data_IF_876326507414
#
_entry.id   IF_876326507414
#
_cell.length_a   1.000
_cell.length_b   1.000
_cell.length_c   1.000
_cell.angle_alpha   90.00
_cell.angle_beta   90.00
_cell.angle_gamma   90.00
#
_symmetry.space_group_name_H-M   'P 1'
#
loop_
_entity.id
_entity.type
_entity.pdbx_description
1 polymer ?
#
# COMPACT_ATOMS: atom_id res chain seq x y z
N UNK A 1 -11.59 -6.19 7.61
CA UNK A 1 -10.23 -6.49 6.80
C UNK A 1 -10.34 -7.19 6.03
N UNK A 2 -10.27 -6.89 4.73
CA UNK A 2 -10.54 -8.28 3.89
C UNK A 2 -9.74 -9.56 3.41
N UNK A 3 -10.00 -10.30 2.42
CA UNK A 3 -9.64 -11.89 2.87
C UNK A 3 -8.33 -11.44 2.01
N UNK A 4 -8.17 -10.82 1.08
CA UNK A 4 -6.52 -10.53 0.70
C UNK A 4 -5.87 -9.80 1.25
N UNK A 5 -5.88 -8.67 1.63
CA UNK A 5 -5.57 -8.15 2.55
C UNK A 5 -4.58 -8.95 3.85
N UNK A 6 -5.62 -9.80 4.66
CA UNK A 6 -5.29 -11.20 6.12
C UNK A 6 -4.38 -11.67 5.13
N UNK A 7 -4.72 -12.93 4.05
CA UNK A 7 -3.71 -13.42 3.55
C UNK A 7 -2.21 -12.99 3.08
N UNK A 8 -2.44 -11.79 2.31
CA UNK A 8 -0.86 -11.17 2.67
C UNK A 8 -0.38 -11.06 3.43
N UNK A 9 -1.01 -10.64 4.96
CA UNK A 9 -0.27 -10.59 6.06
C UNK A 9 -0.03 -11.82 6.56
N UNK A 10 -0.68 -13.01 6.77
CA UNK A 10 -0.39 -13.97 6.82
C UNK A 10 1.25 -14.94 6.11
N UNK A 11 1.12 -14.25 4.65
CA UNK A 11 2.31 -14.18 4.30
C UNK A 11 3.42 -13.44 4.60
N UNK A 12 3.10 -12.52 5.17
CA UNK A 12 4.40 -11.75 4.93
C UNK A 12 4.99 -11.85 6.84
N UNK A 13 3.90 -12.52 7.57
CA UNK A 13 4.16 -13.15 8.61
C UNK A 13 5.08 -14.90 8.84
N UNK A 14 4.68 -15.23 7.92
CA UNK A 14 5.26 -16.89 7.57
C UNK A 14 7.04 -16.55 7.17
N UNK A 15 7.14 -15.47 6.23
CA UNK A 15 8.14 -15.02 5.57
C UNK A 15 9.08 -14.57 7.07
N UNK A 16 8.71 -14.13 8.19
CA UNK A 16 9.74 -13.22 8.91
C UNK A 16 9.96 -14.23 10.26
N UNK A 17 8.60 -15.53 10.31
CA UNK A 17 8.70 -15.91 11.66
C UNK A 17 8.34 -17.67 11.81
N UNK A 18 9.05 -17.82 12.71
CA UNK A 18 8.64 -19.97 12.30
C UNK A 18 7.34 -19.57 13.21
N UNK A 19 6.31 -20.29 12.27
CA UNK A 19 4.66 -19.95 12.96
C UNK A 19 4.29 -21.92 12.53
N UNK A 20 4.50 -22.25 14.03
CA UNK A 20 4.43 -23.76 13.73
C UNK A 20 3.03 -24.36 14.44
N UNK A 21 2.21 -23.53 14.66
CA UNK A 21 0.18 -24.28 14.72
C UNK A 21 -0.51 -22.54 14.63
N UNK A 22 -1.22 -23.00 13.60
CA UNK A 22 -2.86 -22.26 13.18
C UNK A 22 -3.48 -21.01 14.14
N UNK A 23 -2.92 -21.74 15.89
CA UNK A 23 -3.19 -20.84 16.90
C UNK A 23 -2.39 -20.07 17.27
N UNK A 24 -1.17 -20.25 17.39
CA UNK A 24 0.16 -19.34 17.09
C UNK A 24 -0.41 -18.01 16.15
N UNK A 25 -0.52 -18.47 14.96
CA UNK A 25 -0.39 -17.28 13.31
C UNK A 25 -2.03 -17.01 14.21
N UNK A 26 -2.98 -17.21 14.92
CA UNK A 26 -4.08 -16.56 15.01
C UNK A 26 -4.06 -15.25 16.07
N UNK A 27 -3.08 -15.79 17.01
CA UNK A 27 -2.46 -14.86 18.43
C UNK A 27 -1.64 -13.64 17.44
N UNK A 28 -0.58 -13.96 16.33
CA UNK A 28 -0.41 -13.30 16.08
C UNK A 28 -0.65 -11.77 14.77
N UNK A 29 -2.11 -12.38 13.93
CA UNK A 29 -2.83 -11.64 13.72
C UNK A 29 -4.00 -10.83 14.97
N UNK A 30 -4.44 -11.48 15.80
CA UNK A 30 -4.99 -10.68 16.93
C UNK A 30 -4.01 -9.44 17.33
N UNK A 31 -2.56 -9.66 17.77
CA UNK A 31 -1.89 -9.27 17.81
C UNK A 31 -1.62 -7.51 17.09
N UNK A 32 -1.18 -7.84 16.11
CA UNK A 32 -1.61 -6.51 14.94
C UNK A 32 -3.29 -6.48 14.65
N UNK A 33 -3.88 -6.29 15.44
CA UNK A 33 -5.56 -5.69 15.29
C UNK A 33 -6.84 -6.60 14.63
N UNK A 34 -5.69 -7.64 13.85
CA UNK A 34 -6.73 -8.85 12.81
C UNK A 34 -7.48 -10.23 13.39
N UNK A 35 -8.89 -9.63 13.44
CA UNK A 35 -9.87 -11.31 14.00
C UNK A 35 -9.77 -11.59 12.93
N UNK A 36 -9.44 -12.91 13.18
CA UNK A 36 -9.51 -14.41 12.84
C UNK A 36 -9.72 -15.71 13.07
N UNK A 37 -10.42 -16.51 13.04
CA UNK A 37 -10.86 -18.08 13.77
C UNK A 37 -9.74 -18.68 13.08
N UNK A 38 -9.51 -19.66 14.28
CA UNK A 38 -8.47 -21.21 13.09
C UNK A 38 -9.37 -21.93 12.12
N UNK A 39 -10.57 -21.43 11.98
CA UNK A 39 -11.02 -21.84 10.62
C UNK A 39 -11.03 -21.39 9.30
N UNK A 40 -10.91 -19.69 9.91
CA UNK A 40 -10.58 -18.70 8.77
C UNK A 40 -9.28 -18.98 8.42
N UNK A 41 -7.84 -19.09 9.25
CA UNK A 41 -6.82 -19.51 8.89
C UNK A 41 -6.42 -20.55 8.21
N UNK A 42 -7.36 -21.45 8.92
CA UNK A 42 -6.82 -23.17 7.88
C UNK A 42 -6.98 -22.93 6.36
N UNK A 43 -8.13 -22.00 6.29
CA UNK A 43 -8.36 -21.63 4.41
C UNK A 43 -7.81 -20.79 4.06
N UNK A 44 -7.27 -19.97 4.80
CA UNK A 44 -6.27 -18.92 4.10
C UNK A 44 -5.09 -19.72 3.66
N UNK A 45 -4.17 -20.56 4.54
CA UNK A 45 -3.02 -20.94 4.76
C UNK A 45 -3.18 -22.06 3.05
N UNK A 46 -4.31 -23.08 3.13
CA UNK A 46 -4.94 -24.17 2.26
C UNK A 46 -4.77 -23.32 1.10
N UNK A 47 -5.49 -22.25 0.29
CA UNK A 47 -5.99 -21.00 -0.25
C UNK A 47 -4.20 -20.78 -0.99
N UNK A 48 -3.33 -20.25 0.03
CA UNK A 48 -2.44 -20.02 -0.54
C UNK A 48 -1.07 -21.07 -0.74
N UNK A 49 -1.70 -22.21 -0.32
CA UNK A 49 -0.51 -23.46 -0.76
C UNK A 49 0.54 -23.70 0.32
N UNK A 50 0.23 -23.36 1.67
CA UNK A 50 1.61 -23.40 2.84
C UNK A 50 1.44 -24.53 3.24
N UNK A 51 2.59 -24.69 3.07
CA UNK A 51 3.14 -26.59 3.41
C UNK A 51 3.85 -26.34 4.79
N UNK A 52 3.83 -27.43 5.72
CA UNK A 52 4.33 -27.65 6.93
C UNK A 52 5.66 -28.46 6.68
N UNK A 53 6.29 -27.37 6.77
CA UNK A 53 7.87 -28.19 6.30
C UNK A 53 8.69 -27.89 7.81
N UNK A 54 9.94 -28.45 8.20
CA UNK A 54 10.46 -29.11 9.30
C UNK A 54 11.88 -27.71 9.23
N UNK A 55 12.42 -27.36 10.16
CA UNK A 55 13.05 -26.72 10.42
C UNK A 55 14.92 -27.27 10.62
N UNK A 56 15.50 -26.70 10.54
CA UNK A 56 16.58 -27.35 10.77
C UNK A 56 16.81 -26.77 12.39
N UNK A 57 16.98 -27.83 13.65
CA UNK A 57 16.80 -27.69 15.08
C UNK A 57 15.30 -28.98 15.18
N UNK A 58 14.58 -29.06 14.40
CA UNK A 58 13.63 -30.65 14.17
C UNK A 58 12.01 -29.74 14.57
N UNK A 59 11.78 -29.17 14.96
CA UNK A 59 10.61 -28.00 14.76
C UNK A 59 10.15 -27.97 13.26
N UNK A 60 8.91 -27.59 13.54
CA UNK A 60 7.90 -27.49 12.25
C UNK A 60 7.28 -26.11 12.24
N UNK A 61 7.42 -25.79 11.00
CA UNK A 61 6.91 -24.46 10.52
C UNK A 61 5.42 -24.26 9.36
N UNK A 62 4.81 -23.49 9.14
CA UNK A 62 4.44 -23.24 7.66
C UNK A 62 5.17 -21.98 7.41
N UNK A 63 5.61 -22.84 5.79
CA UNK A 63 5.74 -21.73 4.77
C UNK A 63 5.70 -22.26 3.61
N UNK A 64 5.53 -20.96 2.73
CA UNK A 64 4.93 -21.01 1.59
C UNK A 64 5.90 -21.49 -0.04
N UNK A 65 5.23 -22.49 -0.51
CA UNK A 65 6.04 -22.23 -2.03
C UNK A 65 6.44 -21.18 -2.29
N UNK A 66 8.32 -21.03 -2.33
CA UNK A 66 8.68 -19.20 -3.02
C UNK A 66 7.77 -19.33 -4.53
N UNK A 67 7.06 -18.06 -4.49
CA UNK A 67 6.72 -17.61 -5.71
C UNK A 67 7.94 -17.36 -6.47
N UNK A 68 7.59 -17.84 -8.31
CA UNK A 68 8.89 -17.38 -9.06
C UNK A 68 9.60 -15.81 -9.24
N UNK A 69 7.91 -14.92 -8.72
CA UNK A 69 7.82 -13.89 -8.20
C UNK A 69 8.63 -13.20 -6.68
N UNK A 70 9.01 -14.44 -6.21
CA UNK A 70 9.65 -13.88 -4.83
C UNK A 70 11.04 -14.40 -4.82
N UNK A 71 11.34 -15.37 -5.32
CA UNK A 71 12.70 -16.00 -5.27
C UNK A 71 13.68 -14.80 -6.11
N UNK A 72 14.78 -14.47 -5.11
CA UNK A 72 15.72 -13.38 -5.04
C UNK A 72 16.46 -13.90 -6.50
N UNK A 73 16.15 -13.10 -7.72
CA UNK A 73 16.91 -13.36 -8.87
C UNK A 73 18.56 -12.83 -8.98
N UNK A 74 19.03 -13.49 -9.39
CA UNK A 74 20.75 -13.65 -9.27
C UNK A 74 21.20 -12.57 -9.37
N UNK A 75 21.98 -11.77 -9.32
CA UNK A 75 22.55 -10.20 -9.68
C UNK A 75 22.75 -9.80 -11.08
N UNK A 76 23.22 -10.67 -11.77
CA UNK A 76 22.85 -10.83 -13.19
C UNK A 76 21.70 -10.69 -14.09
N UNK A 77 21.17 -11.55 -13.31
CA UNK A 77 19.94 -11.31 -13.90
C UNK A 77 19.26 -9.97 -13.93
N UNK A 78 19.37 -9.03 -12.66
CA UNK A 78 18.85 -7.82 -12.99
C UNK A 78 19.53 -6.53 -13.60
N UNK A 79 21.08 -6.98 -14.06
CA UNK A 79 22.12 -6.61 -14.42
C UNK A 79 21.52 -6.66 -15.91
N UNK A 80 21.38 -7.57 -16.58
CA UNK A 80 20.93 -8.05 -18.03
C UNK A 80 19.48 -7.89 -18.19
N UNK A 81 18.32 -7.64 -17.20
CA UNK A 81 17.39 -7.12 -18.09
C UNK A 81 17.58 -5.36 -17.85
N UNK A 82 18.58 -4.86 -16.81
CA UNK A 82 18.39 -3.35 -16.92
C UNK A 82 19.48 -3.01 -18.13
N UNK A 83 20.46 -3.53 -18.49
CA UNK A 83 21.46 -3.00 -19.60
C UNK A 83 20.44 -3.66 -21.14
N UNK A 84 19.78 -4.48 -21.42
CA UNK A 84 18.95 -5.17 -22.35
C UNK A 84 17.85 -3.45 -22.35
N UNK A 85 17.33 -3.41 -21.61
CA UNK A 85 15.56 -2.85 -22.08
C UNK A 85 15.52 -1.71 -21.21
N UNK A 86 16.50 -1.05 -19.98
CA UNK A 86 16.61 0.64 -19.76
C UNK A 86 17.40 1.44 -20.73
N UNK A 87 16.67 2.42 -20.97
CA UNK A 87 17.35 3.41 -21.84
C UNK A 87 17.32 4.37 -21.47
N UNK A 88 16.75 5.11 -20.37
CA UNK A 88 17.01 6.40 -19.67
C UNK A 88 16.62 5.92 -18.12
N UNK A 89 17.04 6.39 -17.17
CA UNK A 89 17.10 6.98 -15.91
C UNK A 89 16.63 8.43 -15.20
N UNK A 90 16.00 8.70 -14.63
CA UNK A 90 15.41 9.84 -13.48
C UNK A 90 14.65 9.82 -13.07
N UNK A 91 14.76 10.65 -11.67
CA UNK A 91 14.26 11.08 -10.48
C UNK A 91 13.67 12.56 -10.39
N UNK A 92 12.84 12.39 -9.26
CA UNK A 92 11.91 13.53 -8.40
C UNK A 92 11.69 12.95 -7.14
N UNK A 93 12.05 14.00 -6.02
CA UNK A 93 12.36 13.66 -4.56
C UNK A 93 12.21 11.98 -4.43
N UNK A 94 11.74 11.01 -4.32
CA UNK A 94 12.05 9.47 -3.81
C UNK A 94 11.27 8.83 -5.23
N UNK A 95 10.88 9.53 -6.17
CA UNK A 95 10.25 8.28 -7.35
C UNK A 95 11.59 8.62 -8.44
N UNK A 96 11.74 7.13 -8.96
CA UNK A 96 12.45 6.89 -9.86
C UNK A 96 11.98 6.78 -11.37
N UNK A 97 12.12 7.08 -12.06
CA UNK A 97 11.49 6.65 -13.57
C UNK A 97 12.30 5.99 -14.42
N UNK A 98 12.16 5.02 -14.83
CA UNK A 98 13.24 4.22 -16.07
C UNK A 98 12.25 4.23 -17.13
N UNK A 99 12.78 4.58 -18.73
CA UNK A 99 11.92 3.85 -19.73
C UNK A 99 12.65 2.98 -20.33
N UNK A 100 11.89 2.16 -21.14
CA UNK A 100 12.16 1.40 -22.11
C UNK A 100 11.66 1.33 -23.36
N UNK A 101 11.92 0.66 -24.21
CA UNK A 101 11.30 0.53 -25.71
C UNK A 101 9.87 0.13 -24.97
N UNK A 102 9.00 -0.15 -26.07
CA UNK A 102 7.47 -0.38 -25.96
C UNK A 102 7.71 -1.43 -25.45
N UNK A 103 6.24 -1.91 -24.81
CA UNK A 103 6.25 -3.42 -24.13
C UNK A 103 6.84 -4.12 -23.40
N UNK A 104 8.12 -3.43 -23.00
CA UNK A 104 9.46 -3.75 -21.81
C UNK A 104 8.85 -3.70 -20.58
N UNK A 105 8.02 -2.72 -20.26
CA UNK A 105 8.42 -2.18 -18.89
C UNK A 105 7.82 -3.14 -17.97
N UNK A 106 7.35 -3.96 -18.08
CA UNK A 106 6.67 -4.94 -17.16
C UNK A 106 7.73 -6.00 -16.70
N UNK A 107 9.02 -6.15 -17.87
CA UNK A 107 10.10 -6.83 -17.99
C UNK A 107 10.94 -6.38 -16.60
N UNK A 108 11.12 -5.20 -16.93
CA UNK A 108 11.86 -4.45 -16.07
C UNK A 108 11.62 -4.35 -14.76
N UNK A 109 10.46 -3.67 -14.41
CA UNK A 109 9.73 -3.69 -12.68
C UNK A 109 9.37 -5.16 -12.41
N UNK A 110 9.51 -6.25 -12.93
CA UNK A 110 9.30 -7.82 -12.82
C UNK A 110 10.93 -7.91 -12.37
N UNK A 111 12.09 -7.80 -13.09
CA UNK A 111 13.29 -8.32 -12.70
C UNK A 111 13.54 -7.47 -11.36
N UNK A 112 13.21 -5.80 -11.09
CA UNK A 112 13.20 -4.95 -9.98
C UNK A 112 12.93 -5.45 -8.64
N UNK A 113 11.18 -5.97 -8.64
CA UNK A 113 10.74 -6.55 -7.82
C UNK A 113 11.38 -8.08 -6.98
N UNK A 114 11.69 -8.41 -8.15
CA UNK A 114 12.66 -9.53 -7.80
C UNK A 114 14.02 -10.10 -7.44
N UNK A 115 14.56 -8.74 -7.80
CA UNK A 115 16.27 -8.53 -7.11
C UNK A 115 16.31 -7.92 -5.38
N UNK A 116 14.75 -7.39 -5.02
CA UNK A 116 15.03 -6.67 -3.71
C UNK A 116 15.96 -5.64 -3.35
N UNK A 117 16.26 -5.04 -4.55
CA UNK A 117 16.87 -3.66 -5.18
C UNK A 117 16.85 -2.62 -3.55
N UNK A 118 18.45 -2.94 -2.93
CA UNK A 118 18.46 -1.92 -1.94
C UNK A 118 17.82 -0.49 -1.79
N UNK A 119 16.89 -0.10 -0.85
CA UNK A 119 16.50 0.93 -0.99
C UNK A 119 15.20 0.76 -2.09
N UNK A 120 14.94 0.51 -2.39
CA UNK A 120 13.01 -0.06 -3.66
C UNK A 120 12.14 -0.17 -2.47
N UNK A 121 11.07 0.43 -2.22
CA UNK A 121 10.05 0.34 -2.00
C UNK A 121 9.06 -0.60 -2.75
N UNK A 122 9.07 -0.87 -4.25
CA UNK A 122 8.54 -1.13 -4.85
C UNK A 122 8.75 -0.50 -6.38
N UNK A 123 7.87 -0.99 -7.33
CA UNK A 123 7.44 -0.60 -8.91
C UNK A 123 6.15 -0.60 -9.18
N UNK A 124 5.80 0.16 -10.08
CA UNK A 124 4.79 0.09 -11.42
C UNK A 124 5.11 0.33 -12.28
N UNK A 125 4.90 -0.75 -13.20
CA UNK A 125 5.28 -0.66 -14.86
C UNK A 125 3.51 -0.60 -15.90
N UNK A 126 4.09 0.50 -16.48
CA UNK A 126 3.31 0.62 -17.47
C UNK A 126 3.33 0.12 -19.03
N UNK A 127 3.19 0.79 -20.16
CA UNK A 127 4.29 -0.11 -21.41
C UNK A 127 5.97 0.11 -21.86
N UNK A 128 5.72 1.67 -21.71
CA UNK A 128 7.12 1.90 -21.98
C UNK A 128 8.37 2.79 -20.87
N UNK A 129 7.35 2.06 -19.86
CA UNK A 129 7.95 3.39 -18.47
C UNK A 129 7.38 2.60 -17.21
N UNK A 130 8.79 2.57 -16.29
CA UNK A 130 8.60 1.94 -15.13
C UNK A 130 8.83 3.16 -13.86
N UNK A 131 7.74 3.31 -13.02
CA UNK A 131 8.01 3.83 -11.74
C UNK A 131 8.66 2.97 -10.56
N UNK A 132 9.61 3.70 -10.44
CA UNK A 132 10.12 3.27 -8.44
C UNK A 132 10.00 3.78 -7.83
N UNK A 133 9.61 3.18 -6.65
CA UNK A 133 10.11 4.32 -5.07
C UNK A 133 10.66 3.85 -4.27
N UNK A 134 11.88 4.76 -4.20
CA UNK A 134 12.74 4.67 -2.88
C UNK A 134 12.21 5.11 -1.53
N UNK A 135 12.89 4.62 -0.62
CA UNK A 135 12.65 5.10 0.71
C UNK A 135 13.22 6.39 0.96
N UNK A 136 12.82 7.02 1.31
CA UNK A 136 13.30 8.14 2.08
C UNK A 136 14.15 8.22 2.82
N UNK A 137 14.67 7.18 3.43
CA UNK A 137 16.25 7.11 3.58
C UNK A 137 17.22 6.44 2.90
N UNK A 138 16.98 6.33 1.55
CA UNK A 138 18.09 6.56 0.80
C UNK A 138 18.09 7.29 -0.78
N UNK A 139 16.48 7.79 -0.72
CA UNK A 139 16.71 9.12 -1.78
C UNK A 139 16.68 8.55 -3.11
N UNK A 140 15.87 9.07 -3.94
CA UNK A 140 15.71 8.80 -5.28
C UNK A 140 16.97 9.05 -5.72
N UNK A 141 17.77 9.99 -5.48
CA UNK A 141 18.90 10.32 -6.10
C UNK A 141 20.29 9.10 -6.11
N UNK A 142 20.10 8.94 -5.10
CA UNK A 142 21.32 7.56 -4.74
C UNK A 142 20.65 5.88 -5.34
N UNK A 143 19.65 5.66 -5.66
CA UNK A 143 19.01 4.66 -6.02
C UNK A 143 18.60 5.28 -7.66
N UNK A 144 18.33 6.35 -8.06
CA UNK A 144 18.81 6.13 -9.83
C UNK A 144 20.39 6.44 -10.17
N UNK A 145 21.21 6.30 -9.33
CA UNK A 145 22.26 6.45 -10.00
C UNK A 145 22.68 4.99 -10.09
N UNK A 146 22.52 4.10 -8.61
CA UNK A 146 22.83 2.88 -8.81
C UNK A 146 22.04 1.78 -9.74
N UNK A 147 20.59 2.14 -10.03
CA UNK A 147 19.93 1.66 -11.34
C UNK A 147 20.80 1.75 -12.43
N UNK A 148 20.97 3.12 -12.79
CA UNK A 148 21.94 3.82 -14.02
C UNK A 148 22.84 2.65 -14.23
N UNK A 149 23.83 2.71 -13.20
CA UNK A 149 25.02 2.23 -13.40
C UNK A 149 24.91 0.50 -13.31
N UNK A 150 23.99 0.29 -12.85
CA UNK A 150 23.75 -1.22 -13.01
C UNK A 150 22.88 -1.60 -14.86
N UNK A 151 21.94 -0.44 -15.20
CA UNK A 151 21.91 -0.78 -16.62
C UNK A 151 23.13 -0.28 -17.15
N UNK A 152 24.71 0.14 -17.14
CA UNK A 152 25.01 0.88 -17.65
C UNK A 152 25.03 2.48 -18.54
N UNK A 153 24.18 3.33 -18.23
CA UNK A 153 23.65 4.28 -18.41
C UNK A 153 24.71 5.11 -17.65
N UNK A 154 24.91 6.26 -18.20
CA UNK A 154 25.45 7.84 -17.63
C UNK A 154 24.13 8.80 -16.82
N UNK A 155 24.26 9.05 -15.77
CA UNK A 155 23.04 9.64 -14.96
C UNK A 155 22.94 11.14 -15.85
N UNK A 156 22.07 11.24 -16.58
CA UNK A 156 21.86 12.35 -17.33
C UNK A 156 21.01 13.89 -16.13
N UNK A 157 20.83 13.39 -15.00
CA UNK A 157 20.67 14.26 -14.07
C UNK A 157 21.71 15.35 -13.75
N UNK A 158 23.13 14.61 -13.77
CA UNK A 158 24.22 15.39 -13.00
C UNK A 158 24.63 16.45 -13.75
N UNK A 159 24.08 17.03 -14.90
CA UNK A 159 24.30 18.07 -15.34
C UNK A 159 23.06 19.36 -15.19
N UNK A 160 22.20 18.88 -13.68
CA UNK A 160 20.98 19.57 -13.49
C UNK A 160 21.72 21.02 -12.70
N UNK A 161 21.14 22.43 -12.38
CA UNK A 161 21.45 22.48 -11.30
C UNK A 161 21.02 22.05 -9.95
N UNK A 162 21.65 22.55 -8.63
CA UNK A 162 20.55 21.39 -7.78
C UNK A 162 19.50 21.87 -7.16
N UNK A 163 18.26 21.42 -7.20
CA UNK A 163 17.15 22.44 -6.57
C UNK A 163 17.68 22.98 -5.73
N UNK A 164 16.62 23.94 -5.02
CA UNK A 164 17.37 25.10 -3.89
C UNK A 164 16.98 24.49 -2.74
N UNK A 165 18.06 24.47 -2.25
CA UNK A 165 18.09 23.62 -0.62
C UNK A 165 16.76 24.17 0.41
N UNK A 166 15.73 23.94 0.21
CA UNK A 166 14.83 24.62 0.77
C UNK A 166 14.32 23.15 1.59
N UNK A 167 13.98 22.81 3.10
CA UNK A 167 13.28 22.23 3.78
C UNK A 167 12.04 21.46 3.66
N UNK A 168 11.74 20.25 2.85
CA UNK A 168 10.47 19.75 2.88
C UNK A 168 9.56 20.56 3.66
N UNK A 169 8.92 21.15 3.80
CA UNK A 169 7.97 21.73 5.25
C UNK A 169 6.92 20.58 5.42
N UNK A 170 7.13 20.14 6.97
CA UNK A 170 6.25 19.32 7.10
C UNK A 170 4.90 19.59 6.75
N UNK A 171 4.14 18.74 5.96
CA UNK A 171 2.79 18.87 5.70
C UNK A 171 1.98 18.85 6.78
N UNK A 172 1.80 20.51 7.10
CA UNK A 172 0.69 20.24 8.78
C UNK A 172 -0.50 19.47 8.62
N UNK A 173 -0.62 18.43 9.04
CA UNK A 173 -1.69 17.97 9.05
C UNK A 173 -2.96 19.02 9.36
N UNK A 174 -4.08 19.35 8.69
CA UNK A 174 -4.80 20.80 9.29
C UNK A 174 -5.96 19.69 9.98
N UNK A 175 -5.64 19.48 11.49
CA UNK A 175 -6.81 19.38 12.29
C UNK A 175 -8.29 19.87 12.02
N UNK A 176 -9.02 19.79 11.49
CA UNK A 176 -10.55 20.37 11.18
C UNK A 176 -11.23 20.49 12.77
N UNK A 177 -10.51 21.79 12.85
CA UNK A 177 -11.75 22.23 14.22
C UNK A 177 -12.81 22.43 13.72
N UNK A 178 -14.06 21.67 13.87
CA UNK A 178 -15.48 22.42 13.84
C UNK A 178 -15.61 23.41 14.24
N UNK A 179 -15.61 24.49 14.06
CA UNK A 179 -15.71 25.59 14.00
C UNK A 179 -17.64 26.12 14.02
N UNK A 180 -18.24 25.51 14.66
CA UNK A 180 -19.64 25.83 15.13
C UNK A 180 -20.30 27.41 15.10
N UNK A 181 -20.45 27.63 14.19
CA UNK A 181 -21.04 28.81 13.48
C UNK A 181 -21.98 29.20 14.57
N UNK A 182 -22.09 29.68 15.24
CA UNK A 182 -23.23 30.27 16.15
C UNK A 182 -24.13 31.18 14.93
N UNK A 183 -25.34 30.71 14.41
CA UNK A 183 -26.27 31.42 13.80
C UNK A 183 -27.05 32.70 14.97
N UNK A 184 -26.91 34.08 14.67
CA UNK A 184 -27.63 35.32 15.49
C UNK A 184 -28.76 35.09 14.88
N UNK A 185 -29.96 35.19 15.94
CA UNK A 185 -31.41 35.31 15.31
C UNK A 185 -31.39 36.81 16.26
N UNK A 186 -31.42 37.73 15.73
CA UNK A 186 -31.96 39.15 15.50
C UNK A 186 -33.33 39.42 15.93
N UNK A 187 -34.25 39.54 16.77
CA UNK A 187 -35.62 39.79 16.52
C UNK A 187 -36.31 40.52 16.08
N UNK A 188 -37.31 40.78 15.60
CA UNK A 188 -37.98 41.87 15.28
C UNK A 188 -39.70 41.53 15.84
N UNK A 189 -39.95 42.98 17.37
CA UNK A 189 -41.84 42.72 17.65
C UNK A 189 -42.39 42.89 16.84
N UNK A 190 -44.27 43.36 16.92
CA UNK A 190 -44.48 42.71 18.63
C UNK A 190 -45.45 41.93 17.41
N UNK A 191 -46.91 41.77 18.03
CA UNK A 191 -48.30 42.35 19.08
C UNK A 191 -48.75 41.43 19.23
N UNK A 192 -49.82 41.05 20.68
CA UNK A 192 -50.45 40.31 21.25
C UNK A 192 -51.75 40.29 21.14
N UNK A 193 -52.36 39.03 21.50
CA UNK A 193 -53.73 38.99 21.94
C UNK A 193 -55.09 38.21 21.48
N UNK A 194 -55.44 37.51 22.14
CA UNK A 194 -57.56 37.08 21.75
C UNK A 194 -57.23 36.07 20.29
N UNK A 195 -57.73 34.85 20.19
CA UNK A 195 -59.03 34.45 20.90
C UNK A 195 -58.98 32.73 20.99
N UNK A 196 -59.69 32.32 22.77
CA UNK A 196 -59.84 30.59 22.76
C UNK A 196 -60.35 29.64 21.37
N UNK A 197 -60.22 28.71 21.36
CA UNK A 197 -60.70 27.77 20.08
C UNK A 197 -62.08 26.92 20.56
N UNK A 198 -62.66 26.17 19.69
CA UNK A 198 -63.51 24.88 19.86
C UNK A 198 -62.55 23.57 19.49
N UNK A 199 -63.25 22.50 19.72
CA UNK A 199 -62.81 21.24 19.64
C UNK A 199 -62.95 20.56 18.37
N UNK A 200 -62.78 18.98 18.01
CA UNK A 200 -62.59 18.48 16.95
C UNK A 200 -63.84 17.47 16.45
N UNK A 201 -64.14 17.54 15.12
CA UNK A 201 -65.25 16.75 15.07
C UNK A 201 -64.39 14.90 14.30
N UNK A 202 -64.80 14.33 14.74
CA UNK A 202 -64.44 12.85 14.63
C UNK A 202 -65.74 11.81 13.33
N UNK A 203 -65.04 11.00 12.47
CA UNK A 203 -65.83 10.54 11.49
C UNK A 203 -64.64 10.03 10.79
N UNK A 204 -64.15 8.72 10.73
CA UNK A 204 -65.37 7.43 10.85
C UNK A 204 -65.78 7.41 9.22
N UNK A 205 -65.55 6.31 8.70
CA UNK A 205 -65.88 5.12 8.50
C UNK A 205 -65.15 3.97 7.19
N UNK A 206 -64.77 2.62 7.41
CA UNK A 206 -64.82 1.69 6.82
C UNK A 206 -64.34 2.02 5.02
N UNK A 207 -63.99 1.18 4.59
CA UNK A 207 -63.08 -0.01 4.53
C UNK A 207 -63.72 -1.18 3.70
N UNK A 208 -63.03 -2.29 3.84
CA UNK A 208 -63.09 -3.25 2.80
C UNK A 208 -62.94 -3.11 1.02
N UNK A 209 -62.81 -4.15 0.36
CA UNK A 209 -61.65 -5.30 0.20
C UNK A 209 -60.79 -5.49 0.18
#
# INVERSE_FOLDING_TARGET
>A
MTKHQRQHRITKLLETRAVGSQSHLVELLAGEGIDATQTTVSRDLEELGALKVRLPGGETAYALPELPSQQVAPEDHLRRVLGEWVVEADYSANLIVLRTPPGSAHVVGSALDRSGFPGVIGTVAGDDTVLVVASEASGGATVADRLAAVAGLEPKWANRPEPPKGKLAPQRASSGRTSRRKVAIQGASDEPTSTAPPAPKASSERGRT
#
